data_IF_427196522297
#
_entry.id   IF_427196522297
#
_cell.length_a   1.000
_cell.length_b   1.000
_cell.length_c   1.000
_cell.angle_alpha   90.00
_cell.angle_beta   90.00
_cell.angle_gamma   90.00
#
_symmetry.space_group_name_H-M   'P 1'
#
loop_
_entity.id
_entity.type
_entity.pdbx_description
1 polymer ?
#
# COMPACT_ATOMS: atom_id res chain seq x y z
N UNK A 1 12.83 -30.69 -4.62
CA UNK A 1 12.81 -29.32 -4.66
C UNK A 1 12.66 -28.62 -5.95
N UNK A 2 11.26 -27.51 -5.99
CA UNK A 2 10.91 -27.21 -6.72
C UNK A 2 11.49 -26.02 -7.18
N UNK A 3 12.41 -25.99 -8.22
CA UNK A 3 12.81 -24.58 -9.10
C UNK A 3 13.83 -23.22 -8.32
N UNK A 4 14.81 -23.90 -7.73
CA UNK A 4 15.54 -22.69 -7.28
C UNK A 4 15.84 -22.30 -8.47
N UNK A 5 16.06 -22.69 -9.09
CA UNK A 5 16.86 -22.10 -10.85
C UNK A 5 15.47 -21.35 -11.37
N UNK A 6 14.37 -21.31 -11.24
CA UNK A 6 13.33 -20.60 -11.76
C UNK A 6 12.57 -19.23 -10.70
N UNK A 7 13.24 -19.39 -9.75
CA UNK A 7 13.02 -18.67 -8.85
C UNK A 7 14.24 -16.92 -8.79
N UNK A 8 15.38 -17.52 -9.41
CA UNK A 8 16.60 -16.94 -10.02
C UNK A 8 16.07 -16.10 -11.02
N UNK A 9 15.04 -16.71 -11.76
CA UNK A 9 15.20 -15.78 -13.60
C UNK A 9 13.88 -15.01 -13.31
N UNK A 10 13.45 -14.86 -11.79
CA UNK A 10 11.99 -13.82 -11.74
C UNK A 10 12.41 -12.76 -11.64
N UNK A 11 11.46 -11.44 -12.48
CA UNK A 11 11.87 -10.37 -12.65
C UNK A 11 10.74 -9.55 -12.50
N UNK A 12 10.39 -9.12 -11.53
CA UNK A 12 9.45 -7.82 -10.56
C UNK A 12 9.64 -7.52 -8.81
N UNK A 13 8.74 -7.09 -8.70
CA UNK A 13 8.36 -6.93 -7.49
C UNK A 13 8.38 -7.72 -6.38
N UNK A 14 8.71 -7.73 -5.03
CA UNK A 14 8.69 -8.80 -4.37
C UNK A 14 7.98 -7.71 -3.03
N UNK A 15 6.64 -7.94 -2.59
CA UNK A 15 6.20 -7.68 -1.19
C UNK A 15 5.89 -8.20 -0.58
N UNK A 16 6.07 -8.37 0.75
CA UNK A 16 6.25 -8.74 1.88
C UNK A 16 4.89 -8.30 2.29
N UNK A 17 4.10 -8.75 3.45
CA UNK A 17 3.21 -8.18 3.95
C UNK A 17 2.91 -8.87 5.30
N UNK A 18 2.50 -8.08 5.83
CA UNK A 18 2.48 -8.23 7.63
C UNK A 18 1.11 -7.47 8.19
N UNK A 19 0.28 -8.50 8.88
CA UNK A 19 -1.01 -7.72 9.36
C UNK A 19 -2.27 -8.74 9.03
N UNK A 20 -3.49 -8.00 9.96
CA UNK A 20 -4.51 -8.47 9.74
C UNK A 20 -5.46 -7.84 9.05
N UNK A 21 -4.87 -7.12 8.11
CA UNK A 21 -6.09 -6.22 7.51
C UNK A 21 -6.77 -5.35 7.88
N UNK A 22 -7.57 -4.47 7.18
CA UNK A 22 -8.46 -3.01 6.71
C UNK A 22 -9.12 -2.58 8.67
N UNK A 23 -8.94 -1.46 8.86
CA UNK A 23 -9.62 -0.89 9.80
C UNK A 23 -10.15 0.65 9.62
N UNK A 24 -10.82 0.96 9.52
CA UNK A 24 -11.69 2.33 9.56
C UNK A 24 -11.38 3.49 10.36
N UNK A 25 -10.42 4.72 10.12
CA UNK A 25 -10.63 5.20 11.40
C UNK A 25 -10.72 6.71 11.26
N UNK A 26 -12.14 6.39 11.71
CA UNK A 26 -12.56 8.20 11.71
C UNK A 26 -12.59 9.10 12.63
N UNK A 27 -12.59 10.65 12.69
CA UNK A 27 -12.97 11.41 11.20
C UNK A 27 -12.31 12.02 10.13
N UNK A 28 -11.18 11.44 10.38
CA UNK A 28 -10.53 11.93 9.31
C UNK A 28 -10.22 11.37 7.35
N UNK A 29 -11.08 10.89 7.64
CA UNK A 29 -11.37 10.11 6.35
C UNK A 29 -10.35 9.33 6.08
N UNK A 30 -9.99 8.40 7.00
CA UNK A 30 -8.66 7.77 6.93
C UNK A 30 -8.66 6.58 6.92
N UNK A 31 -8.41 5.80 6.52
CA UNK A 31 -8.29 4.02 6.71
C UNK A 31 -6.89 3.22 6.79
N UNK A 32 -6.84 2.76 7.84
CA UNK A 32 -5.60 2.21 8.48
C UNK A 32 -5.96 0.95 7.88
N UNK A 33 -5.13 0.16 6.53
CA UNK A 33 -5.15 -1.07 6.26
C UNK A 33 -4.48 -2.07 7.45
N UNK A 34 -4.23 -1.46 8.51
CA UNK A 34 -3.77 -2.77 9.37
C UNK A 34 -2.78 -4.14 8.16
N UNK A 35 -1.76 -3.03 7.35
CA UNK A 35 -0.69 -3.99 7.15
C UNK A 35 0.36 -3.46 7.05
N UNK A 36 1.89 -4.21 6.72
CA UNK A 36 3.11 -3.55 6.68
C UNK A 36 3.40 -4.23 5.49
N UNK A 37 4.78 -3.38 5.00
CA UNK A 37 4.73 -4.27 3.55
C UNK A 37 6.08 -4.13 3.46
N UNK A 38 6.91 -4.68 3.09
CA UNK A 38 8.78 -4.66 2.79
C UNK A 38 8.69 -5.14 1.19
N UNK A 39 9.15 -4.67 0.32
CA UNK A 39 9.10 -4.57 -1.07
C UNK A 39 11.14 -4.51 -1.70
N UNK A 40 11.12 -5.64 -2.41
CA UNK A 40 12.29 -5.74 -3.10
C UNK A 40 12.07 -5.85 -4.71
N UNK A 41 13.02 -5.23 -5.36
CA UNK A 41 13.10 -5.55 -7.02
C UNK A 41 14.24 -6.74 -6.91
N UNK A 42 13.48 -7.88 -7.78
CA UNK A 42 14.26 -9.33 -8.07
C UNK A 42 14.27 -8.51 -9.40
N UNK A 43 15.83 -8.76 -9.58
CA UNK A 43 16.49 -8.59 -10.79
C UNK A 43 16.89 -10.17 -11.64
N UNK A 44 16.78 -10.03 -12.84
CA UNK A 44 16.65 -11.46 -13.74
C UNK A 44 18.19 -12.28 -13.38
N UNK A 45 19.07 -11.60 -12.75
CA UNK A 45 20.45 -12.32 -12.08
C UNK A 45 19.90 -12.93 -11.27
N UNK A 46 19.02 -12.77 -9.91
CA UNK A 46 18.46 -13.41 -9.00
C UNK A 46 18.97 -12.09 -7.80
N UNK A 47 19.43 -11.09 -8.02
CA UNK A 47 20.14 -10.26 -6.86
C UNK A 47 18.66 -9.58 -6.79
N UNK A 48 18.22 -9.29 -5.23
CA UNK A 48 17.75 -8.03 -4.89
C UNK A 48 17.40 -7.35 -3.86
N UNK A 49 17.10 -6.10 -4.35
CA UNK A 49 17.03 -4.96 -3.85
C UNK A 49 16.15 -4.21 -3.16
N UNK A 50 16.19 -3.57 -1.94
CA UNK A 50 15.26 -2.73 -1.36
C UNK A 50 14.73 -1.72 -2.31
N UNK A 51 13.07 -1.15 -2.23
CA UNK A 51 12.74 -0.46 -3.13
C UNK A 51 11.19 -0.34 -2.53
N UNK A 52 11.31 1.30 -2.62
CA UNK A 52 9.47 1.18 -2.39
C UNK A 52 8.51 1.34 -3.42
N UNK A 53 7.53 1.67 -3.22
CA UNK A 53 6.26 1.48 -4.24
C UNK A 53 5.22 2.44 -4.27
N UNK A 54 4.37 2.15 -5.25
CA UNK A 54 3.25 3.49 -5.59
C UNK A 54 1.92 2.54 -4.90
N UNK A 55 1.24 3.77 -4.41
CA UNK A 55 0.16 3.45 -3.92
C UNK A 55 -1.18 4.25 -4.79
N UNK A 56 -1.62 3.99 -5.77
CA UNK A 56 -2.65 4.13 -6.72
C UNK A 56 -4.05 4.27 -6.34
N UNK A 57 -5.25 4.90 -6.50
CA UNK A 57 -6.75 4.37 -6.42
C UNK A 57 -6.36 3.18 -7.00
N UNK A 58 -7.78 2.29 -7.00
CA UNK A 58 -8.64 1.55 -8.09
C UNK A 58 -9.45 2.20 -8.96
N UNK A 59 -9.28 2.05 -10.07
CA UNK A 59 -10.85 2.40 -10.83
C UNK A 59 -12.22 2.35 -10.58
N UNK A 60 -12.57 1.44 -9.72
CA UNK A 60 -13.72 1.45 -8.95
C UNK A 60 -14.04 2.01 -8.14
N UNK A 61 -12.91 3.08 -7.28
CA UNK A 61 -12.65 4.02 -6.53
C UNK A 61 -13.40 5.32 -7.40
N UNK A 62 -13.90 5.68 -8.32
CA UNK A 62 -14.66 6.22 -9.25
C UNK A 62 -15.72 6.65 -9.06
N UNK A 63 -16.39 5.21 -8.52
CA UNK A 63 -17.88 4.91 -8.77
C UNK A 63 -18.10 5.35 -6.92
N UNK A 64 -17.20 6.02 -6.08
CA UNK A 64 -17.42 6.38 -5.15
C UNK A 64 -17.27 8.21 -4.83
N UNK A 65 -17.91 8.86 -3.90
CA UNK A 65 -17.67 10.24 -3.42
C UNK A 65 -15.93 9.96 -3.42
N UNK A 66 -15.02 8.78 -2.93
CA UNK A 66 -13.85 9.16 -2.26
C UNK A 66 -13.12 9.46 -3.69
N UNK A 67 -11.95 10.18 -3.03
CA UNK A 67 -10.79 10.36 -3.96
C UNK A 67 -9.58 10.28 -3.06
N UNK A 68 -8.05 10.25 -3.28
CA UNK A 68 -6.99 9.75 -2.53
C UNK A 68 -6.43 11.18 -2.68
N UNK A 69 -6.45 11.55 -1.20
CA UNK A 69 -6.06 13.07 -0.80
C UNK A 69 -4.57 13.26 -1.59
N UNK A 70 -3.65 12.70 -1.43
CA UNK A 70 -2.36 12.92 -2.01
C UNK A 70 -2.52 12.01 -3.66
N UNK A 71 -3.41 12.19 -4.24
CA UNK A 71 -3.09 11.40 -5.72
C UNK A 71 -2.41 9.82 -5.69
N UNK A 72 -1.31 9.72 -5.45
CA UNK A 72 -0.70 8.83 -5.44
C UNK A 72 0.44 8.99 -3.89
N UNK A 73 0.44 7.68 -3.30
CA UNK A 73 1.13 7.15 -2.37
C UNK A 73 2.36 6.68 -2.74
N UNK A 74 3.51 7.44 -2.02
CA UNK A 74 4.75 6.96 -2.17
C UNK A 74 5.01 6.30 -1.26
N UNK A 75 5.64 4.62 -0.93
CA UNK A 75 6.00 4.25 0.21
C UNK A 75 7.63 3.94 -0.04
N UNK A 76 7.99 4.69 0.70
CA UNK A 76 10.04 4.27 0.77
C UNK A 76 10.13 3.48 1.35
N UNK A 77 11.06 2.75 0.65
CA UNK A 77 11.82 1.17 0.84
C UNK A 77 12.22 0.85 2.63
N UNK A 78 12.21 2.13 3.56
CA UNK A 78 12.75 2.01 4.33
C UNK A 78 11.19 1.94 5.42
N UNK A 79 9.30 2.06 4.82
CA UNK A 79 8.98 2.54 5.90
C UNK A 79 8.39 0.71 6.20
N UNK A 80 7.82 0.87 7.56
CA UNK A 80 7.29 -0.16 7.98
C UNK A 80 6.56 -0.42 9.08
N UNK A 81 5.48 0.55 8.85
CA UNK A 81 4.40 0.95 9.13
C UNK A 81 3.21 0.54 9.03
N UNK A 82 1.77 0.34 9.31
CA UNK A 82 1.21 0.05 8.10
C UNK A 82 0.77 1.39 7.41
N UNK A 83 0.11 0.56 6.10
CA UNK A 83 -0.29 1.48 4.97
C UNK A 83 -1.49 1.89 5.34
N UNK A 84 -1.69 3.31 4.85
CA UNK A 84 -2.71 4.17 5.32
C UNK A 84 -3.27 4.97 4.29
N UNK A 85 -4.67 5.02 3.58
CA UNK A 85 -5.31 5.92 3.01
C UNK A 85 -5.75 7.01 3.40
N UNK A 86 -5.80 8.36 2.81
CA UNK A 86 -6.38 9.36 3.71
C UNK A 86 -7.28 9.92 2.41
N UNK A 87 -8.34 10.03 2.20
CA UNK A 87 -9.38 10.88 1.27
C UNK A 87 -10.41 11.65 1.53
N UNK A 88 -10.54 12.14 -0.05
CA UNK A 88 -10.98 13.42 0.39
C UNK A 88 -12.75 12.81 -0.19
N UNK A 89 -13.65 13.58 0.64
CA UNK A 89 -15.07 13.11 -0.17
C UNK A 89 -15.59 14.52 -0.66
N UNK A 90 -15.64 14.12 -2.27
CA UNK A 90 -15.95 14.79 -3.01
C UNK A 90 -17.42 15.37 -3.00
N UNK A 91 -17.85 16.23 -3.30
CA UNK A 91 -19.27 16.59 -3.23
C UNK A 91 -20.20 16.63 -5.23
N UNK A 92 -21.11 15.84 -4.66
CA UNK A 92 -22.06 15.70 -5.60
C UNK A 92 -22.53 17.28 -6.56
N UNK A 93 -23.34 17.49 -7.43
CA UNK A 93 -23.61 18.54 -7.92
C UNK A 93 -24.82 19.09 -7.17
N UNK A 94 -25.40 18.57 -6.34
CA UNK A 94 -26.23 18.65 -5.38
C UNK A 94 -25.98 18.98 -4.20
N UNK A 95 -24.67 18.75 -3.85
CA UNK A 95 -23.86 18.94 -2.27
C UNK A 95 -24.27 17.51 -1.88
N UNK A 96 -23.29 17.06 -0.85
CA UNK A 96 -23.37 15.64 0.13
C UNK A 96 -24.69 16.31 1.13
N UNK A 97 -25.43 15.43 1.11
CA UNK A 97 -26.37 15.15 1.95
C UNK A 97 -25.95 14.53 3.04
N UNK A 98 -26.20 15.68 4.56
CA UNK A 98 -25.84 15.16 5.29
C UNK A 98 -25.58 13.89 5.91
N UNK A 99 -26.92 13.42 5.38
CA UNK A 99 -26.91 11.79 5.59
C UNK A 99 -25.84 10.62 4.95
N UNK A 100 -25.40 11.59 3.52
CA UNK A 100 -24.35 10.66 2.76
C UNK A 100 -22.95 10.69 3.13
N UNK A 101 -22.67 9.97 4.03
CA UNK A 101 -21.36 9.23 4.78
C UNK A 101 -21.29 8.25 3.85
N UNK A 102 -20.14 8.06 3.42
CA UNK A 102 -19.89 6.96 2.46
C UNK A 102 -19.18 6.08 3.19
N UNK A 103 -19.98 4.60 3.49
CA UNK A 103 -19.60 3.92 4.47
C UNK A 103 -18.96 2.71 3.85
N UNK A 104 -17.83 2.77 3.76
CA UNK A 104 -16.96 1.54 3.19
C UNK A 104 -17.14 0.15 3.50
N UNK A 105 -17.75 -0.80 3.60
CA UNK A 105 -17.51 -2.36 4.11
C UNK A 105 -15.87 -2.32 4.26
N UNK A 106 -15.92 -3.06 5.22
CA UNK A 106 -14.29 -4.02 5.86
C UNK A 106 -14.16 -4.48 4.45
N UNK A 107 -12.74 -4.29 4.39
CA UNK A 107 -12.07 -5.15 3.29
C UNK A 107 -12.49 -5.00 1.95
N UNK A 108 -13.45 -3.70 1.91
CA UNK A 108 -13.61 -3.08 0.31
C UNK A 108 -12.06 -2.49 -0.21
N UNK A 109 -12.16 -3.11 -1.66
CA UNK A 109 -10.78 -2.68 -2.41
C UNK A 109 -10.64 -1.28 -3.11
N UNK A 110 -9.90 -0.48 -2.12
CA UNK A 110 -10.08 1.19 -2.58
C UNK A 110 -9.00 1.54 -3.31
N UNK A 111 -7.62 0.80 -2.89
CA UNK A 111 -6.37 1.00 -3.73
C UNK A 111 -5.66 0.13 -4.23
N UNK A 112 -4.47 0.07 -4.81
CA UNK A 112 -3.82 -0.82 -5.28
C UNK A 112 -2.55 -0.33 -5.33
N UNK A 113 -0.92 -1.53 -4.75
CA UNK A 113 -0.11 -1.21 -5.33
C UNK A 113 0.49 -1.14 -6.02
N UNK A 114 1.67 -1.00 -6.60
CA UNK A 114 2.01 -0.68 -7.88
C UNK A 114 3.73 -0.64 -8.02
N UNK A 115 4.12 -1.61 -8.84
CA UNK A 115 5.35 -1.39 -8.60
C UNK A 115 6.11 -0.22 -9.70
N UNK A 116 7.34 0.28 -9.53
CA UNK A 116 7.76 0.94 -10.32
C UNK A 116 7.45 0.54 -11.67
N UNK A 117 7.82 0.75 -12.76
CA UNK A 117 7.95 0.41 -14.04
C UNK A 117 6.38 -0.54 -14.42
N UNK A 118 5.58 -0.78 -13.60
CA UNK A 118 4.74 -1.80 -13.36
C UNK A 118 5.18 -3.15 -13.69
N UNK A 119 6.13 -3.09 -13.40
CA UNK A 119 6.74 -5.11 -13.65
C UNK A 119 5.55 -5.62 -12.87
N UNK A 120 5.87 -7.14 -12.95
CA UNK A 120 5.17 -7.91 -11.81
C UNK A 120 5.33 -8.00 -10.84
N UNK A 121 4.09 -8.08 -9.81
CA UNK A 121 4.19 -8.03 -8.19
C UNK A 121 4.30 -9.45 -7.65
N UNK A 122 5.48 -10.08 -7.11
CA UNK A 122 5.47 -11.71 -6.13
C UNK A 122 4.63 -11.17 -4.83
N UNK A 123 3.95 -11.91 -4.55
CA UNK A 123 3.43 -11.13 -2.63
C UNK A 123 4.06 -12.40 -1.96
N UNK A 124 4.33 -12.14 -0.52
CA UNK A 124 4.78 -13.22 0.21
C UNK A 124 4.14 -12.85 1.40
N UNK A 125 3.37 -13.83 2.39
CA UNK A 125 2.74 -13.36 3.41
C UNK A 125 4.11 -14.14 4.72
N UNK A 126 4.00 -13.25 5.52
CA UNK A 126 5.14 -13.55 6.35
C UNK A 126 4.46 -13.52 7.50
N UNK A 127 5.04 -14.55 8.77
CA UNK A 127 4.50 -14.15 9.82
C UNK A 127 4.71 -13.92 11.20
N UNK A 128 6.30 -13.17 11.11
CA UNK A 128 6.68 -12.36 12.05
C UNK A 128 7.40 -11.17 11.67
N UNK A 129 6.49 -9.90 11.79
CA UNK A 129 7.27 -8.65 11.82
C UNK A 129 8.52 -8.30 11.27
N UNK A 130 9.41 -9.04 11.99
CA UNK A 130 10.88 -9.12 12.30
C UNK A 130 10.60 -9.74 10.49
N UNK A 131 10.64 -10.73 9.97
CA UNK A 131 10.59 -10.85 8.30
C UNK A 131 10.10 -10.19 7.42
N UNK A 132 10.09 -8.81 8.18
CA UNK A 132 9.73 -7.74 6.94
C UNK A 132 11.09 -6.73 6.51
N UNK A 133 12.88 -7.14 7.38
CA UNK A 133 13.51 -6.41 6.45
C UNK A 133 13.75 -5.62 8.01
N UNK A 134 15.24 -5.29 7.39
CA UNK A 134 15.60 -4.28 8.68
C UNK A 134 15.38 -2.37 8.17
N UNK A 135 14.15 -2.18 9.26
CA UNK A 135 13.96 -0.55 8.75
C UNK A 135 14.98 0.04 8.75
N UNK A 136 14.82 1.13 7.87
CA UNK A 136 15.81 2.33 7.71
C UNK A 136 15.56 2.94 8.80
N UNK A 137 16.33 4.78 9.04
CA UNK A 137 15.63 5.99 9.70
C UNK A 137 14.20 6.05 9.58
N UNK A 138 13.83 6.23 8.24
CA UNK A 138 12.26 6.14 8.18
C UNK A 138 11.41 5.69 9.23
N UNK A 139 11.50 4.17 8.94
CA UNK A 139 10.97 3.13 10.25
C UNK A 139 9.22 3.16 10.56
N UNK A 140 9.18 3.67 11.08
CA UNK A 140 7.59 3.65 11.45
C UNK A 140 7.27 5.07 11.45
N UNK A 141 8.45 5.89 10.68
CA UNK A 141 7.77 7.58 10.58
C UNK A 141 6.33 7.23 9.34
N UNK A 142 5.08 7.83 9.52
CA UNK A 142 4.40 8.20 8.75
C UNK A 142 4.12 9.22 8.21
N UNK A 143 2.69 9.98 7.53
CA UNK A 143 2.62 10.39 7.27
C UNK A 143 3.23 12.12 6.98
N UNK A 144 3.90 12.83 6.82
CA UNK A 144 4.95 14.34 6.97
C UNK A 144 5.98 13.88 8.20
N UNK A 145 6.18 12.68 7.96
CA UNK A 145 7.60 12.52 9.35
C UNK A 145 8.83 13.36 8.72
N UNK A 146 9.48 12.97 7.45
CA UNK A 146 10.40 13.29 6.83
C UNK A 146 10.38 14.44 5.62
N UNK A 147 8.81 15.02 6.25
CA UNK A 147 8.56 16.44 5.41
C UNK A 147 8.96 17.60 6.27
N UNK A 148 8.64 18.82 5.56
CA UNK A 148 8.64 20.21 5.89
C UNK A 148 6.90 20.47 6.40
#
# INVERSE_FOLDING_TARGET
PENEDEEKNLYGEKIHFFGKGWEDVSPLNKVNFKVKCFAQIICDTGKQYNTGFYVYPRSSLSKTPLRLANSVGIIDAGYRNNLIGLFDVIDDEDGIPEEADYLASPYTRLLQICAPGLVPIFVELVNNEEDLGVPTERGLGGIGSTGV
#
